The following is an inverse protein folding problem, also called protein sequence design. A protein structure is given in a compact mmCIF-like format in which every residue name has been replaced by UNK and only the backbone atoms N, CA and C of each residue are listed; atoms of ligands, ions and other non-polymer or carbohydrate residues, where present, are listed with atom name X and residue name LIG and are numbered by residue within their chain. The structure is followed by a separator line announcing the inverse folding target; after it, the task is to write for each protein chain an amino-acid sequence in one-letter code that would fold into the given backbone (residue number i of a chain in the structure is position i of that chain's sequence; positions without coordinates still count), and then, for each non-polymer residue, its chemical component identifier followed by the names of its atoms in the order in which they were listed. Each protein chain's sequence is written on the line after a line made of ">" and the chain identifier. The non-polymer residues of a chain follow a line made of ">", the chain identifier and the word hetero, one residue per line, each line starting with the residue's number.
data_IF_532110297721
#
_entry.id   IF_532110297721
#
_cell.length_a   1.000
_cell.length_b   1.000
_cell.length_c   1.000
_cell.angle_alpha   90.00
_cell.angle_beta   90.00
_cell.angle_gamma   90.00
#
_symmetry.space_group_name_H-M   'P 1'
#
loop_
_entity.id
_entity.type
_entity.pdbx_description
1 polymer ?
#
# COMPACT_ATOMS: atom_id res chain seq x y z
N UNK A 1 28.66 12.91 7.71
CA UNK A 1 28.36 14.27 6.91
C UNK A 1 27.24 13.56 6.76
N UNK A 2 26.14 14.35 7.30
CA UNK A 2 24.64 13.88 6.92
C UNK A 2 24.16 14.44 5.80
N UNK A 3 23.71 13.57 4.84
CA UNK A 3 22.89 14.09 3.38
C UNK A 3 21.26 14.14 3.72
N UNK A 4 20.60 14.98 4.48
CA UNK A 4 19.12 14.75 4.65
C UNK A 4 18.54 15.53 3.12
N UNK A 5 17.93 14.31 2.44
CA UNK A 5 17.30 14.64 1.23
C UNK A 5 16.24 15.17 1.81
N UNK A 6 16.10 16.90 1.20
CA UNK A 6 14.34 17.35 1.41
C UNK A 6 13.99 17.14 -0.11
N UNK A 7 12.73 16.35 0.54
CA UNK A 7 12.07 16.29 -0.47
C UNK A 7 10.86 17.29 -0.42
N UNK A 8 10.45 18.20 -0.97
CA UNK A 8 10.05 19.35 -1.12
C UNK A 8 8.62 18.84 -2.11
N UNK A 9 7.47 18.61 -1.04
CA UNK A 9 6.03 18.47 -1.62
C UNK A 9 5.62 20.05 -2.33
N UNK A 10 5.56 19.82 -3.36
CA UNK A 10 5.24 20.86 -4.45
C UNK A 10 3.68 20.80 -4.68
N UNK A 11 2.96 21.20 -3.53
CA UNK A 11 1.60 21.24 -3.60
C UNK A 11 1.11 22.41 -4.04
N UNK A 12 0.59 22.58 -5.53
CA UNK A 12 -0.03 23.68 -6.14
C UNK A 12 -1.06 24.09 -5.85
N UNK A 13 -1.43 25.61 -5.36
CA UNK A 13 -2.68 25.63 -4.82
C UNK A 13 -3.15 26.73 -6.29
N UNK A 14 -4.19 25.94 -7.06
CA UNK A 14 -4.80 26.83 -8.16
C UNK A 14 -6.02 27.50 -7.36
N UNK A 15 -5.89 29.18 -7.48
CA UNK A 15 -6.76 30.06 -7.00
C UNK A 15 -7.72 30.37 -8.12
N UNK A 16 -8.88 29.76 -8.16
CA UNK A 16 -9.89 30.47 -8.67
C UNK A 16 -10.34 31.86 -8.60
N UNK A 17 -10.35 33.25 -9.08
CA UNK A 17 -10.75 34.35 -8.54
C UNK A 17 -12.21 34.35 -9.09
N UNK A 18 -13.19 34.46 -8.59
CA UNK A 18 -14.55 35.02 -9.01
C UNK A 18 -15.50 35.70 -8.41
N UNK A 19 -14.95 37.16 -9.30
CA UNK A 19 -16.26 38.48 -8.24
C UNK A 19 -17.49 37.99 -8.62
N UNK A 20 -18.52 38.04 -7.67
CA UNK A 20 -19.61 39.55 -8.15
C UNK A 20 -20.53 38.93 -6.97
N UNK A 21 -20.77 39.72 -6.25
CA UNK A 21 -22.14 41.05 -5.94
C UNK A 21 -23.02 40.14 -5.10
N UNK A 22 -22.95 40.40 -3.67
CA UNK A 22 -24.14 40.81 -2.81
C UNK A 22 -25.30 40.36 -2.76
N UNK A 23 -26.13 39.47 -1.88
CA UNK A 23 -26.68 39.64 -0.94
C UNK A 23 -27.48 37.97 -0.54
N UNK A 24 -27.56 38.25 1.26
CA UNK A 24 -28.04 36.89 1.97
C UNK A 24 -26.96 36.20 2.65
N UNK A 25 -26.43 36.83 3.55
CA UNK A 25 -25.61 35.35 4.09
C UNK A 25 -26.67 34.30 4.93
N UNK A 26 -25.84 32.87 4.45
CA UNK A 26 -25.95 31.87 4.83
C UNK A 26 -24.79 31.23 4.40
N UNK A 27 -23.95 31.31 5.84
CA UNK A 27 -22.41 31.00 6.32
C UNK A 27 -22.19 29.57 5.75
N UNK A 28 -22.54 28.44 4.78
CA UNK A 28 -22.30 27.72 4.41
C UNK A 28 -21.04 27.48 4.41
N UNK A 29 -20.27 27.03 5.52
CA UNK A 29 -18.74 27.16 5.29
C UNK A 29 -18.37 25.48 5.17
N UNK A 30 -17.93 26.03 3.44
CA UNK A 30 -17.44 24.24 2.95
C UNK A 30 -16.37 24.44 3.84
N UNK A 31 -15.98 23.03 4.33
CA UNK A 31 -15.30 22.97 4.79
C UNK A 31 -14.31 22.13 3.25
N UNK A 32 -13.47 22.39 2.38
CA UNK A 32 -12.87 21.49 1.91
C UNK A 32 -12.05 20.98 2.74
N UNK A 33 -12.44 19.56 2.96
CA UNK A 33 -11.53 18.92 3.31
C UNK A 33 -10.28 18.53 2.17
N UNK A 34 -9.45 19.34 2.55
CA UNK A 34 -8.28 18.96 1.44
C UNK A 34 -7.62 17.39 1.69
N UNK A 35 -8.20 16.31 1.41
CA UNK A 35 -7.54 15.09 1.01
C UNK A 35 -6.64 15.23 0.13
N UNK A 36 -5.20 15.17 0.85
CA UNK A 36 -3.49 14.92 0.59
C UNK A 36 -4.22 13.54 0.07
N UNK A 37 -4.36 13.55 -1.74
CA UNK A 37 -4.49 12.17 -2.65
C UNK A 37 -2.71 11.58 -3.09
N UNK A 38 -2.10 11.07 -2.33
CA UNK A 38 -0.97 10.14 -2.70
C UNK A 38 -1.25 9.77 -4.30
N UNK A 39 -0.43 10.20 -5.47
CA UNK A 39 -0.74 10.30 -7.13
C UNK A 39 -0.33 8.59 -6.52
N UNK A 40 -1.28 7.81 -6.58
CA UNK A 40 -1.05 6.13 -7.20
C UNK A 40 -0.85 5.97 -8.46
N UNK A 41 -0.34 5.13 -9.28
CA UNK A 41 -0.21 4.41 -10.00
C UNK A 41 -1.48 3.32 -10.32
N UNK A 42 -2.39 3.52 -10.94
CA UNK A 42 -3.45 2.67 -10.80
C UNK A 42 -3.49 1.00 -11.57
N UNK A 43 -3.95 0.24 -10.89
CA UNK A 43 -4.07 -1.11 -11.33
C UNK A 43 -4.79 -1.52 -11.08
N UNK A 44 -4.91 -3.11 -12.25
CA UNK A 44 -5.86 -3.97 -11.57
C UNK A 44 -5.54 -5.46 -10.89
N UNK A 45 -6.13 -5.34 -9.33
CA UNK A 45 -6.04 -6.66 -8.67
C UNK A 45 -5.81 -7.79 -9.34
N UNK A 46 -5.32 -9.00 -9.36
CA UNK A 46 -5.73 -10.47 -10.28
C UNK A 46 -5.86 -11.15 -8.77
N UNK A 47 -4.57 -11.45 -7.80
CA UNK A 47 -4.61 -12.22 -6.87
C UNK A 47 -3.61 -12.12 -6.54
N UNK A 48 -4.08 -12.71 -4.56
CA UNK A 48 -2.48 -12.63 -3.86
C UNK A 48 -1.63 -13.80 -3.48
N UNK A 49 -0.43 -13.61 -3.26
CA UNK A 49 0.29 -14.90 -3.77
C UNK A 49 0.36 -15.34 -2.48
N UNK A 50 1.06 -14.65 -1.57
CA UNK A 50 1.14 -14.65 0.33
C UNK A 50 0.72 -13.32 0.84
N UNK A 51 1.54 -13.29 1.75
CA UNK A 51 1.21 -11.74 2.94
C UNK A 51 1.69 -10.85 2.93
N UNK A 52 2.34 -10.73 2.18
CA UNK A 52 3.16 -9.04 1.52
C UNK A 52 3.23 -8.99 0.14
N UNK A 53 2.83 -10.03 -0.80
CA UNK A 53 3.37 -10.14 -2.38
C UNK A 53 2.07 -10.66 -3.37
N UNK A 54 1.70 -9.61 -4.05
CA UNK A 54 0.41 -9.96 -5.48
C UNK A 54 0.86 -9.86 -6.20
N UNK A 55 -0.04 -10.46 -7.45
CA UNK A 55 -0.10 -10.20 -9.14
C UNK A 55 -1.37 -8.87 -9.22
N UNK A 56 -0.80 -8.20 -10.38
CA UNK A 56 -1.77 -6.89 -10.34
C UNK A 56 -1.32 -6.97 -12.25
N UNK A 57 -2.21 -6.30 -12.88
CA UNK A 57 -2.54 -6.04 -14.45
C UNK A 57 -1.99 -4.22 -13.91
N UNK A 58 -0.57 -4.03 -14.69
CA UNK A 58 -0.67 -2.60 -15.04
C UNK A 58 -0.42 -2.50 -16.62
N UNK A 59 -0.84 -1.81 -17.03
CA UNK A 59 -0.48 -1.61 -18.54
C UNK A 59 -0.62 -2.68 -19.67
N UNK A 60 -1.56 -3.43 -19.34
CA UNK A 60 -2.14 -4.53 -19.88
C UNK A 60 -1.13 -6.16 -19.48
N UNK A 61 -0.12 -5.54 -18.63
CA UNK A 61 1.04 -6.70 -18.20
C UNK A 61 0.55 -7.14 -17.05
N UNK A 62 0.81 -8.76 -16.93
CA UNK A 62 0.73 -9.50 -15.42
C UNK A 62 2.08 -8.92 -15.03
N UNK A 63 2.16 -8.46 -13.73
CA UNK A 63 3.42 -7.90 -13.04
C UNK A 63 2.99 -7.92 -11.22
N UNK A 64 4.16 -8.60 -11.08
CA UNK A 64 4.05 -9.45 -9.27
C UNK A 64 4.87 -8.31 -8.65
N UNK A 65 3.99 -7.44 -7.37
CA UNK A 65 4.21 -6.58 -6.65
C UNK A 65 4.96 -7.18 -5.24
N UNK A 66 5.77 -6.70 -4.76
CA UNK A 66 6.33 -7.07 -3.21
C UNK A 66 5.72 -5.74 -2.48
N UNK A 67 5.10 -5.76 -1.42
CA UNK A 67 4.97 -4.57 -0.07
C UNK A 67 6.68 -4.25 -0.23
N UNK A 68 6.87 -3.02 -0.69
CA UNK A 68 7.44 -2.03 -0.08
C UNK A 68 8.60 -1.86 1.61
N UNK A 69 7.04 -1.92 2.36
CA UNK A 69 7.09 -1.60 3.42
C UNK A 69 7.19 -2.34 4.53
N UNK A 70 6.72 -3.68 4.47
CA UNK A 70 6.32 -4.46 5.28
C UNK A 70 7.04 -5.75 5.16
N UNK A 71 7.26 -6.75 5.63
CA UNK A 71 7.57 -8.62 5.44
C UNK A 71 6.46 -9.39 6.55
N UNK A 72 5.54 -9.76 6.40
CA UNK A 72 4.78 -10.85 6.37
C UNK A 72 5.05 -12.25 6.30
N UNK A 73 4.90 -13.37 7.28
CA UNK A 73 4.83 -14.83 7.35
C UNK A 73 4.55 -14.98 5.70
N UNK A 74 5.47 -16.19 5.16
CA UNK A 74 4.98 -16.89 3.77
C UNK A 74 4.24 -17.81 4.06
N UNK A 75 3.26 -17.71 3.16
CA UNK A 75 2.09 -19.14 3.09
C UNK A 75 3.29 -20.35 2.82
N UNK A 76 2.80 -21.82 3.70
CA UNK A 76 3.49 -23.07 3.27
C UNK A 76 3.00 -23.66 1.89
N UNK A 77 3.97 -23.62 0.80
CA UNK A 77 3.81 -24.64 -0.30
C UNK A 77 4.08 -25.50 -0.26
N UNK A 78 3.85 -26.67 -1.16
CA UNK A 78 4.02 -27.88 -1.03
C UNK A 78 5.72 -28.06 -1.78
N UNK A 79 6.89 -28.44 -1.12
CA UNK A 79 8.15 -28.52 -1.42
C UNK A 79 9.09 -27.34 -1.25
N UNK A 80 8.38 -25.97 -0.54
CA UNK A 80 9.06 -24.82 -0.36
C UNK A 80 9.34 -25.43 1.43
N UNK A 81 10.59 -24.73 1.71
CA UNK A 81 11.24 -24.61 3.06
C UNK A 81 11.05 -24.02 3.61
N UNK A 82 10.06 -23.48 4.71
CA UNK A 82 9.86 -22.37 5.45
C UNK A 82 10.99 -21.71 6.34
N UNK A 83 11.28 -20.05 6.40
CA UNK A 83 11.84 -19.77 7.41
C UNK A 83 11.33 -19.78 8.86
N UNK A 84 9.94 -19.56 8.98
CA UNK A 84 8.95 -19.47 9.92
C UNK A 84 7.98 -20.44 9.89
N UNK A 85 8.06 -21.77 9.57
CA UNK A 85 6.79 -22.35 10.06
C UNK A 85 5.88 -22.65 10.95
N UNK A 86 5.76 -21.60 11.94
CA UNK A 86 5.11 -22.25 12.98
C UNK A 86 4.11 -20.60 12.86
N UNK A 87 4.50 -19.48 11.51
CA UNK A 87 3.35 -18.28 12.00
C UNK A 87 1.84 -18.54 10.51
N UNK A 88 2.17 -19.73 9.95
CA UNK A 88 0.82 -20.06 8.62
C UNK A 88 -0.23 -19.60 9.39
N UNK A 89 -0.79 -19.73 10.76
CA UNK A 89 -1.69 -18.93 11.04
C UNK A 89 -1.36 -17.31 10.47
N UNK A 90 -0.93 -17.22 10.83
CA UNK A 90 -0.67 -15.65 10.62
C UNK A 90 -0.57 -14.63 9.01
N UNK A 91 0.14 -15.83 8.48
CA UNK A 91 0.37 -16.30 6.96
C UNK A 91 -0.95 -15.83 6.20
N UNK A 92 -1.81 -16.74 6.81
CA UNK A 92 -2.92 -16.96 6.19
C UNK A 92 -4.11 -16.01 6.20
N UNK A 93 -4.08 -15.28 7.27
CA UNK A 93 -4.78 -13.93 8.02
C UNK A 93 -4.14 -13.04 7.14
N UNK A 94 -3.00 -12.64 6.97
CA UNK A 94 -2.45 -11.58 5.92
C UNK A 94 -2.95 -11.64 5.11
N UNK A 95 -2.78 -12.71 4.26
CA UNK A 95 -3.32 -12.99 2.60
C UNK A 95 -4.84 -12.89 2.51
N UNK A 96 -5.82 -13.29 3.27
CA UNK A 96 -7.42 -13.18 3.47
C UNK A 96 -7.83 -11.51 3.40
N UNK A 97 -6.46 -11.11 4.69
CA UNK A 97 -6.91 -9.28 4.51
C UNK A 97 -6.86 -8.60 3.35
N UNK A 98 -5.35 -9.10 3.01
CA UNK A 98 -5.06 -8.12 1.59
C UNK A 98 -6.20 -8.91 0.23
N UNK A 99 -6.53 -9.84 0.04
CA UNK A 99 -7.67 -10.27 -0.55
C UNK A 99 -8.86 -9.58 0.00
N UNK A 100 -9.93 -9.65 0.87
CA UNK A 100 -11.07 -8.66 0.96
C UNK A 100 -10.99 -7.28 0.85
N UNK A 101 -9.92 -6.56 1.26
CA UNK A 101 -9.33 -5.09 0.61
C UNK A 101 -9.13 -4.95 -0.45
N UNK A 102 -8.67 -5.62 -1.37
CA UNK A 102 -8.43 -5.68 -2.83
C UNK A 102 -9.54 -5.74 -3.75
N UNK A 103 -10.31 -6.89 -3.35
CA UNK A 103 -11.63 -7.35 -4.22
C UNK A 103 -12.75 -6.53 -3.63
N UNK A 104 -12.44 -6.01 -2.80
CA UNK A 104 -13.90 -5.10 -2.25
C UNK A 104 -13.58 -3.82 -2.48
N UNK A 105 -12.31 -3.13 -2.80
CA UNK A 105 -11.33 -1.77 -3.41
C UNK A 105 -12.41 -0.87 -4.86
N UNK A 106 -12.92 -0.24 -4.83
CA UNK A 106 -13.19 0.05 -6.50
C UNK A 106 -12.02 0.79 -7.10
N UNK A 107 -10.96 1.10 -6.32
CA UNK A 107 -9.64 1.56 -7.25
C UNK A 107 -8.55 1.07 -6.21
N UNK A 108 -7.67 0.80 -6.82
CA UNK A 108 -6.18 -0.10 -6.42
C UNK A 108 -4.93 0.58 -7.09
N UNK A 109 -4.08 1.24 -6.28
CA UNK A 109 -3.10 2.31 -6.70
C UNK A 109 -1.69 1.47 -5.88
N UNK A 110 -0.95 1.95 -6.83
CA UNK A 110 0.72 1.84 -6.51
C UNK A 110 1.71 2.95 -6.19
N UNK A 111 2.65 3.13 -5.33
CA UNK A 111 3.14 4.06 -4.98
C UNK A 111 4.45 2.95 -5.44
N UNK A 112 5.05 2.88 -6.73
CA UNK A 112 6.34 2.22 -6.53
C UNK A 112 7.97 2.81 -6.28
N UNK A 113 8.28 1.71 -5.81
CA UNK A 113 9.36 2.25 -4.90
C UNK A 113 10.72 1.94 -5.84
N UNK A 114 10.30 0.28 -6.43
CA UNK A 114 11.52 -0.07 -7.39
C UNK A 114 11.00 -0.91 -8.26
N UNK A 115 11.69 -0.73 -9.49
CA UNK A 115 11.54 -1.42 -11.00
C UNK A 115 12.61 -2.74 -10.75
N UNK A 116 12.43 -3.59 -9.80
CA UNK A 116 13.05 -5.14 -9.93
C UNK A 116 13.70 -5.50 -11.49
N UNK A 117 12.20 -5.58 -12.17
CA UNK A 117 12.52 -6.20 -13.04
C UNK A 117 11.11 -5.69 -14.16
N UNK A 118 11.32 -6.25 -15.40
CA UNK A 118 9.99 -5.39 -16.16
C UNK A 118 8.30 -5.90 -15.58
N UNK A 119 8.68 -7.52 -14.98
CA UNK A 119 7.46 -8.01 -14.47
C UNK A 119 7.49 -8.33 -12.87
N UNK A 120 8.32 -7.44 -12.10
CA UNK A 120 8.40 -7.13 -10.43
C UNK A 120 8.88 -6.14 -10.54
N UNK A 121 7.94 -6.04 -9.14
CA UNK A 121 8.01 -4.37 -8.08
C UNK A 121 8.10 -4.63 -7.54
N UNK A 122 8.60 -3.08 -6.57
CA UNK A 122 8.57 -3.25 -5.21
C UNK A 122 7.32 -1.35 -5.46
N UNK A 123 6.39 -1.98 -4.36
CA UNK A 123 5.59 -0.70 -4.08
C UNK A 123 4.63 -0.77 -2.38
N UNK A 124 4.39 0.36 -2.39
CA UNK A 124 2.92 0.75 -1.10
C UNK A 124 2.37 0.14 -2.37
N UNK A 125 0.77 -0.35 -1.44
CA UNK A 125 -0.49 -0.97 -2.12
C UNK A 125 -1.51 -0.09 -1.73
N UNK A 126 -2.32 0.66 -1.90
CA UNK A 126 -3.04 0.90 -1.68
C UNK A 126 -4.72 0.95 -2.29
N UNK A 127 -5.96 0.22 -1.35
CA UNK A 127 -6.91 -0.05 -1.85
C UNK A 127 -7.72 1.39 -0.83
N UNK A 128 -8.31 1.90 -2.05
CA UNK A 128 -9.45 3.17 -1.72
C UNK A 128 -8.56 4.36 -1.37
N UNK A 129 -7.70 4.59 -1.65
CA UNK A 129 -6.78 5.25 -0.80
C UNK A 129 -6.20 4.80 0.54
N UNK A 130 -6.44 3.77 1.36
CA UNK A 130 -5.87 3.18 2.56
C UNK A 130 -4.63 2.39 1.90
N UNK A 131 -4.03 2.13 2.91
CA UNK A 131 -2.67 1.38 2.76
C UNK A 131 -3.14 0.42 3.50
N UNK A 132 -2.21 -0.73 2.30
CA UNK A 132 -2.65 -2.40 2.70
C UNK A 132 -2.02 -2.38 3.78
N UNK A 133 -0.65 -2.03 3.69
CA UNK A 133 0.72 -2.54 4.46
C UNK A 133 0.61 -1.50 6.08
N UNK A 134 0.00 -1.03 5.87
CA UNK A 134 -0.30 0.04 6.93
C UNK A 134 -1.38 -1.17 7.90
N UNK A 135 -2.15 -1.64 7.41
CA UNK A 135 -3.65 -2.05 7.86
C UNK A 135 -2.64 -3.60 7.99
N UNK A 136 -1.87 -4.29 7.61
CA UNK A 136 -0.92 -5.48 7.95
C UNK A 136 -0.54 -4.99 9.32
N UNK A 137 -0.28 -4.39 9.26
CA UNK A 137 0.80 -3.54 10.65
C UNK A 137 0.11 -3.74 11.53
N UNK A 138 -1.01 -2.79 11.71
CA UNK A 138 -1.86 -2.91 12.75
C UNK A 138 -2.75 -3.89 13.52
N UNK A 139 -2.67 -5.07 12.48
CA UNK A 139 -3.51 -6.08 12.71
C UNK A 139 -1.97 -7.13 13.37
N UNK A 140 -1.04 -6.29 13.40
CA UNK A 140 -0.02 -7.23 13.81
C UNK A 140 -0.03 -8.73 12.81
N UNK A 141 0.01 -8.82 11.69
CA UNK A 141 -0.33 -9.57 10.77
C UNK A 141 1.20 -10.03 9.63
N UNK A 142 1.89 -8.13 9.76
CA UNK A 142 3.25 -7.98 9.37
C UNK A 142 4.04 -7.29 10.48
N UNK A 143 5.33 -7.26 9.97
CA UNK A 143 6.20 -6.27 10.24
C UNK A 143 6.84 -5.10 9.63
N UNK A 144 7.41 -4.06 10.29
CA UNK A 144 7.55 -3.40 9.21
C UNK A 144 9.31 -3.69 8.69
N UNK A 145 9.77 -3.00 7.59
CA UNK A 145 10.94 -3.51 6.83
C UNK A 145 10.76 -5.02 5.55
N UNK A 146 11.83 -5.21 5.37
CA UNK A 146 11.59 -6.34 4.03
C UNK A 146 12.83 -7.47 4.55
N UNK A 147 11.70 -9.04 4.69
CA UNK A 147 12.99 -10.03 5.46
C UNK A 147 13.03 -10.24 6.96
N UNK A 148 12.40 -9.05 7.76
CA UNK A 148 12.70 -9.73 9.12
C UNK A 148 11.36 -10.15 9.95
N UNK A 149 10.82 -10.89 9.55
CA UNK A 149 9.80 -10.98 10.45
C UNK A 149 10.00 -12.66 10.88
N UNK A 150 11.32 -13.27 10.37
CA UNK A 150 11.25 -14.66 11.59
C UNK A 150 12.32 -14.02 12.15
N UNK A 151 13.36 -12.65 12.10
CA UNK A 151 14.48 -12.20 13.01
C UNK A 151 13.51 -11.28 14.34
N UNK A 152 12.84 -10.68 13.87
CA UNK A 152 11.57 -9.97 15.04
C UNK A 152 11.54 -10.70 16.18
N UNK A 153 10.86 -12.29 16.04
CA UNK A 153 10.39 -13.49 17.53
C UNK A 153 11.84 -13.67 17.40
N UNK A 154 12.95 -13.80 17.16
CA UNK A 154 13.94 -14.34 18.07
C UNK A 154 14.40 -14.06 18.94
N UNK A 155 13.90 -12.56 19.15
CA UNK A 155 14.33 -11.65 20.60
C UNK A 155 13.55 -11.48 21.69
N UNK A 156 12.60 -12.19 22.08
CA UNK A 156 11.29 -12.28 22.52
C UNK A 156 11.14 -14.18 23.53
#
# INVERSE_FOLDING_TARGET
>A
MSFISNDSFNCTLKKTVGVFSVLFAFLLSAQANVVCMCVTTPVTFLEVIDGDSIWVKKEGRKVLVHFSEVDAPEINEPGKTLECPQDQRKAKQARDLIEEMLTSAKEVGLIIKEEISQQELRAQVYADGLSVGQELLYKYLAVEGQGNWCETKKSD
#
